data_IF_130064182468
#
_entry.id   IF_130064182468
#
_cell.length_a   1.000
_cell.length_b   1.000
_cell.length_c   1.000
_cell.angle_alpha   90.00
_cell.angle_beta   90.00
_cell.angle_gamma   90.00
#
_symmetry.space_group_name_H-M   'P 1'
#
loop_
_entity.id
_entity.type
_entity.pdbx_description
1 polymer ?
#
# COMPACT_ATOMS: atom_id res chain seq x y z
N UNK A 1 -22.05 20.38 -4.35
CA UNK A 1 -22.66 21.04 -4.68
C UNK A 1 -22.64 22.33 -4.21
N UNK A 2 -21.59 23.52 -5.20
CA UNK A 2 -21.95 24.68 -4.82
C UNK A 2 -22.93 25.75 -5.56
N UNK A 3 -23.88 26.20 -5.29
CA UNK A 3 -24.64 26.55 -5.99
C UNK A 3 -24.68 28.50 -6.23
N UNK A 4 -23.51 28.65 -5.75
CA UNK A 4 -22.91 30.08 -6.18
C UNK A 4 -21.64 30.16 -6.81
N UNK A 5 -20.95 29.09 -7.16
CA UNK A 5 -20.08 28.62 -8.39
C UNK A 5 -20.49 29.73 -9.49
N UNK A 6 -20.08 30.87 -9.57
CA UNK A 6 -20.25 31.43 -10.90
C UNK A 6 -19.20 31.03 -12.02
N UNK A 7 -19.29 29.99 -13.05
CA UNK A 7 -18.16 29.61 -13.78
C UNK A 7 -18.17 30.57 -15.29
N UNK A 8 -17.25 31.39 -15.70
CA UNK A 8 -17.30 32.30 -16.43
C UNK A 8 -17.49 31.14 -17.84
N UNK A 9 -18.16 31.98 -19.12
CA UNK A 9 -18.06 31.38 -20.22
C UNK A 9 -16.62 31.38 -20.80
N UNK A 10 -16.28 30.24 -21.39
CA UNK A 10 -15.00 29.91 -21.63
C UNK A 10 -14.14 29.82 -20.69
N UNK A 11 -14.38 28.76 -19.55
CA UNK A 11 -13.64 28.48 -18.28
C UNK A 11 -12.47 27.67 -18.55
N UNK A 12 -12.73 26.83 -19.32
CA UNK A 12 -11.88 25.99 -20.26
C UNK A 12 -10.83 26.45 -20.99
N UNK A 13 -11.53 27.62 -21.50
CA UNK A 13 -9.56 28.15 -22.01
C UNK A 13 -9.36 29.39 -21.99
N UNK A 14 -9.52 29.65 -20.58
CA UNK A 14 -8.53 30.86 -19.64
C UNK A 14 -7.11 30.79 -19.73
N UNK A 15 -6.77 29.79 -19.60
CA UNK A 15 -5.13 29.74 -20.09
C UNK A 15 -4.87 30.47 -21.29
N UNK A 16 -5.57 30.21 -22.38
CA UNK A 16 -5.44 30.57 -24.05
C UNK A 16 -5.81 31.84 -23.90
N UNK A 17 -6.76 32.49 -23.39
CA UNK A 17 -7.13 33.59 -23.30
C UNK A 17 -5.92 34.75 -23.04
N UNK A 18 -5.44 34.36 -21.60
CA UNK A 18 -4.31 34.75 -20.99
C UNK A 18 -3.27 35.03 -21.80
N UNK A 19 -2.69 33.50 -22.40
CA UNK A 19 -1.54 33.64 -23.23
C UNK A 19 -1.83 35.04 -24.33
N UNK A 20 -2.69 34.87 -25.08
CA UNK A 20 -3.26 35.97 -26.18
C UNK A 20 -3.32 37.49 -25.88
N UNK A 21 -3.96 37.33 -24.08
CA UNK A 21 -4.10 39.19 -23.75
C UNK A 21 -1.97 39.27 -23.55
N UNK A 22 -1.58 38.42 -23.25
CA UNK A 22 -0.29 38.74 -22.48
C UNK A 22 0.43 38.86 -23.83
N UNK A 23 0.19 37.63 -25.33
CA UNK A 23 0.60 38.19 -26.43
C UNK A 23 0.43 39.67 -26.94
N UNK A 24 -0.62 39.94 -26.67
CA UNK A 24 -1.13 41.42 -27.46
C UNK A 24 0.01 42.71 -26.54
N UNK A 25 0.10 42.44 -25.40
CA UNK A 25 0.37 43.49 -24.57
C UNK A 25 2.58 43.65 -25.24
N UNK A 26 2.37 42.43 -25.72
CA UNK A 26 4.31 42.25 -25.88
C UNK A 26 4.49 42.57 -26.92
N UNK A 27 3.22 43.09 -28.12
CA UNK A 27 3.63 43.77 -29.10
C UNK A 27 4.21 42.35 -30.47
N UNK A 28 3.98 41.11 -30.08
CA UNK A 28 4.60 40.31 -30.59
C UNK A 28 3.40 39.64 -31.68
N UNK A 29 3.71 40.04 -32.76
CA UNK A 29 2.96 39.04 -34.01
C UNK A 29 3.66 38.32 -34.36
N UNK A 30 3.26 36.94 -33.43
CA UNK A 30 3.28 35.71 -34.52
C UNK A 30 2.67 35.56 -35.43
N UNK A 31 2.97 35.07 -36.54
CA UNK A 31 2.25 34.68 -37.73
C UNK A 31 1.89 32.99 -37.47
N UNK A 32 0.61 32.73 -37.13
CA UNK A 32 0.18 30.88 -37.23
C UNK A 32 0.73 30.04 -37.73
N UNK A 33 1.87 29.49 -37.93
CA UNK A 33 2.43 29.09 -39.32
C UNK A 33 1.65 27.60 -39.43
N UNK A 34 1.14 27.16 -40.53
CA UNK A 34 0.26 26.32 -40.82
C UNK A 34 0.94 25.22 -40.61
N UNK A 35 2.28 25.54 -40.36
CA UNK A 35 3.54 24.15 -40.51
C UNK A 35 3.07 23.56 -39.13
N UNK A 36 2.52 24.73 -37.70
CA UNK A 36 2.61 23.80 -36.53
C UNK A 36 1.91 22.97 -36.06
N UNK A 37 0.97 22.84 -36.96
CA UNK A 37 -0.27 22.04 -37.25
C UNK A 37 0.43 20.50 -37.13
N UNK A 38 1.70 20.18 -38.19
CA UNK A 38 2.58 19.42 -38.20
C UNK A 38 3.83 19.01 -37.22
N UNK A 39 3.59 20.24 -36.23
CA UNK A 39 4.45 19.70 -35.35
C UNK A 39 3.52 18.66 -34.06
N UNK A 40 2.45 18.69 -33.91
CA UNK A 40 1.90 17.22 -32.97
C UNK A 40 2.00 16.13 -34.60
N UNK A 41 2.32 16.01 -35.25
CA UNK A 41 2.39 14.99 -35.95
C UNK A 41 3.67 14.29 -36.33
N UNK A 42 4.90 15.18 -36.19
CA UNK A 42 6.37 14.69 -36.18
C UNK A 42 6.51 14.53 -34.47
N UNK A 43 6.77 13.42 -34.65
CA UNK A 43 7.72 12.71 -33.26
C UNK A 43 8.83 12.85 -33.17
N UNK A 44 8.82 14.15 -32.24
CA UNK A 44 9.96 14.90 -32.09
C UNK A 44 9.27 14.17 -30.03
N UNK A 45 10.40 13.16 -29.99
CA UNK A 45 10.50 12.53 -28.87
C UNK A 45 10.72 13.74 -27.85
N UNK A 46 9.92 13.96 -27.21
CA UNK A 46 10.31 15.33 -26.03
C UNK A 46 10.75 14.09 -25.13
N UNK A 47 12.08 13.49 -25.09
CA UNK A 47 12.92 12.62 -24.35
C UNK A 47 12.71 13.48 -22.90
N UNK A 48 11.49 13.28 -22.51
CA UNK A 48 11.01 13.39 -20.56
C UNK A 48 12.47 12.16 -20.34
N UNK A 49 13.00 12.45 -18.98
CA UNK A 49 13.87 11.42 -18.39
C UNK A 49 12.65 10.19 -18.44
N UNK A 50 12.77 9.23 -18.69
CA UNK A 50 11.54 8.62 -19.00
C UNK A 50 13.12 7.15 -17.70
N UNK A 51 12.20 7.41 -16.59
CA UNK A 51 12.92 5.96 -15.63
C UNK A 51 12.73 4.81 -16.71
N UNK A 52 13.42 3.93 -16.32
CA UNK A 52 13.92 2.65 -16.58
C UNK A 52 12.59 2.00 -16.43
N UNK A 53 12.11 0.86 -17.40
CA UNK A 53 10.45 0.51 -16.97
C UNK A 53 11.18 -0.32 -15.86
N UNK A 54 9.97 -0.41 -15.13
CA UNK A 54 9.87 -0.99 -13.26
C UNK A 54 9.83 -2.38 -13.76
N UNK A 55 10.88 -3.01 -13.36
CA UNK A 55 11.11 -4.47 -13.35
C UNK A 55 10.55 -4.81 -12.42
N UNK A 56 9.76 -5.73 -12.55
CA UNK A 56 8.95 -6.44 -11.54
C UNK A 56 10.52 -7.77 -11.33
N UNK A 57 11.47 -7.58 -10.06
CA UNK A 57 12.25 -8.53 -10.14
C UNK A 57 11.56 -9.10 -8.96
N UNK A 58 10.72 -10.21 -8.86
CA UNK A 58 10.36 -10.96 -7.87
C UNK A 58 10.92 -11.11 -6.48
N UNK A 59 11.06 -10.60 -5.61
CA UNK A 59 11.75 -11.26 -4.43
C UNK A 59 11.90 -12.81 -3.86
N UNK A 60 12.33 -13.10 -3.32
CA UNK A 60 13.27 -14.84 -3.19
C UNK A 60 12.12 -15.37 -2.14
N UNK A 61 10.44 -14.59 -2.02
CA UNK A 61 9.24 -15.05 -1.60
C UNK A 61 8.58 -16.14 -2.46
N UNK A 62 8.09 -17.30 -1.87
CA UNK A 62 7.46 -18.35 -2.50
C UNK A 62 6.02 -17.62 -2.90
N UNK A 63 5.69 -17.90 -4.16
CA UNK A 63 3.87 -17.36 -4.10
C UNK A 63 3.04 -18.47 -3.38
N UNK A 64 2.76 -19.47 -3.38
CA UNK A 64 2.37 -19.53 -1.85
C UNK A 64 2.13 -19.22 -0.67
N UNK A 65 3.52 -18.37 -0.24
CA UNK A 65 3.61 -18.21 1.32
C UNK A 65 3.48 -18.67 2.03
N UNK A 66 3.70 -20.38 1.65
CA UNK A 66 4.08 -20.75 2.92
C UNK A 66 5.09 -21.41 3.74
N UNK A 67 5.02 -21.07 4.65
CA UNK A 67 6.81 -21.36 5.65
C UNK A 67 6.69 -23.06 5.83
N UNK A 68 8.33 -23.52 5.49
CA UNK A 68 8.38 -24.32 5.85
C UNK A 68 8.61 -25.33 7.52
N UNK A 69 7.61 -25.23 7.91
CA UNK A 69 7.66 -25.61 9.14
C UNK A 69 8.74 -26.44 9.49
N UNK A 70 9.79 -25.82 10.30
CA UNK A 70 11.06 -26.50 10.48
C UNK A 70 10.91 -27.25 12.02
N UNK A 71 10.86 -28.65 12.16
CA UNK A 71 11.33 -29.13 13.40
C UNK A 71 11.92 -28.37 14.52
N UNK A 72 10.76 -28.09 15.57
CA UNK A 72 10.60 -26.69 16.68
C UNK A 72 11.15 -28.21 18.10
N UNK A 73 12.07 -27.56 18.75
CA UNK A 73 12.21 -28.29 19.91
C UNK A 73 11.32 -27.77 21.27
N UNK A 74 11.23 -28.94 22.15
CA UNK A 74 10.49 -28.22 23.69
C UNK A 74 11.97 -27.64 24.49
N UNK A 75 11.36 -26.25 24.54
CA UNK A 75 11.98 -25.34 25.40
C UNK A 75 13.39 -24.31 24.41
N UNK A 76 13.09 -23.59 23.09
CA UNK A 76 13.33 -22.98 22.42
C UNK A 76 12.28 -21.64 22.35
N UNK A 77 13.18 -20.21 23.12
CA UNK A 77 12.75 -19.00 22.98
C UNK A 77 12.30 -18.91 21.76
N UNK A 78 10.64 -18.16 21.67
CA UNK A 78 10.45 -17.27 20.48
C UNK A 78 9.89 -16.20 20.86
N UNK A 79 9.39 -15.21 19.86
CA UNK A 79 8.84 -13.84 19.63
C UNK A 79 7.96 -13.97 19.14
N UNK A 80 6.58 -13.33 19.35
CA UNK A 80 5.54 -13.09 19.30
C UNK A 80 5.48 -11.65 18.45
N UNK A 81 5.24 -11.12 17.23
CA UNK A 81 4.73 -9.60 16.65
C UNK A 81 3.36 -10.00 16.10
N UNK A 82 2.75 -9.02 16.51
CA UNK A 82 1.41 -8.92 16.39
C UNK A 82 0.68 -7.70 15.41
N UNK A 83 -0.16 -7.13 14.23
CA UNK A 83 -0.35 -6.52 13.39
C UNK A 83 -1.58 -6.38 13.18
N UNK A 84 -1.97 -5.33 14.09
CA UNK A 84 -3.50 -5.33 14.29
C UNK A 84 -4.04 -3.92 13.10
N UNK A 85 -3.98 -3.92 12.13
CA UNK A 85 -4.54 -3.11 11.53
C UNK A 85 -6.43 -3.01 11.24
N UNK A 86 -6.90 -2.29 10.31
CA UNK A 86 -8.33 -1.64 10.46
C UNK A 86 -8.73 -3.10 9.34
N UNK A 87 -8.66 -3.59 8.48
CA UNK A 87 -8.98 -4.75 7.55
C UNK A 87 -8.62 -6.01 8.24
N UNK A 88 -7.40 -6.41 8.14
CA UNK A 88 -6.57 -7.81 8.83
C UNK A 88 -5.49 -7.43 9.90
N UNK A 89 -6.08 -8.59 10.83
CA UNK A 89 -4.55 -8.81 11.80
C UNK A 89 -4.03 -9.82 12.31
N UNK A 90 -2.41 -9.89 11.52
CA UNK A 90 -1.74 -10.59 11.42
C UNK A 90 -0.98 -11.13 12.59
N UNK A 91 0.27 -12.00 12.56
CA UNK A 91 1.21 -12.78 13.72
C UNK A 91 1.85 -13.10 13.26
N UNK A 92 2.77 -13.29 13.73
CA UNK A 92 4.61 -13.95 13.29
C UNK A 92 4.83 -14.26 14.49
N UNK A 93 5.44 -15.69 14.37
CA UNK A 93 6.08 -16.48 15.31
C UNK A 93 7.86 -16.40 14.68
N UNK A 94 8.45 -15.72 15.60
CA UNK A 94 10.40 -16.17 15.26
C UNK A 94 10.78 -17.13 16.43
N UNK A 95 11.57 -17.87 16.08
CA UNK A 95 12.77 -18.39 17.06
C UNK A 95 13.89 -17.31 17.00
N UNK A 96 15.28 -17.73 17.92
CA UNK A 96 15.91 -16.70 18.09
C UNK A 96 17.22 -16.75 16.82
N UNK A 97 16.99 -17.48 15.51
CA UNK A 97 17.58 -17.19 14.65
C UNK A 97 17.02 -16.62 13.64
N UNK A 98 15.82 -16.17 13.97
CA UNK A 98 15.01 -14.67 13.40
C UNK A 98 14.06 -15.39 12.08
N UNK A 99 14.38 -16.64 12.54
CA UNK A 99 13.62 -17.34 11.13
C UNK A 99 11.95 -17.86 11.77
N UNK A 100 10.99 -17.48 10.63
CA UNK A 100 9.87 -17.71 11.16
C UNK A 100 9.03 -19.25 11.41
N UNK A 101 8.74 -19.04 12.28
CA UNK A 101 8.16 -20.53 12.55
C UNK A 101 6.13 -20.72 12.44
N UNK A 102 5.99 -19.68 12.82
CA UNK A 102 4.37 -19.71 12.33
C UNK A 102 4.03 -18.38 12.10
N UNK A 103 2.70 -18.36 11.27
CA UNK A 103 2.30 -16.71 11.09
C UNK A 103 0.96 -16.94 10.86
N UNK A 104 -0.15 -15.78 10.93
CA UNK A 104 -1.21 -15.84 10.12
C UNK A 104 -1.99 -14.72 9.51
N UNK A 105 -2.55 -14.63 9.20
CA UNK A 105 -3.31 -13.85 7.99
C UNK A 105 -4.80 -14.25 8.40
N UNK A 106 -5.48 -13.13 9.38
CA UNK A 106 -7.13 -13.07 9.07
C UNK A 106 -7.65 -11.55 9.06
N UNK A 107 -9.30 -11.70 8.77
CA UNK A 107 -9.65 -10.33 8.71
C UNK A 107 -10.06 -10.32 10.35
N UNK A 108 -9.66 -8.64 10.69
CA UNK A 108 -10.49 -8.12 11.72
C UNK A 108 -11.51 -7.83 12.11
N UNK A 109 -12.52 -7.92 11.15
CA UNK A 109 -13.82 -7.46 11.58
C UNK A 109 -14.10 -6.45 12.67
N UNK A 110 -13.57 -5.82 12.50
CA UNK A 110 -13.39 -4.65 13.45
C UNK A 110 -13.81 -5.26 15.21
N UNK A 111 -12.85 -6.81 15.48
CA UNK A 111 -13.02 -7.15 16.65
C UNK A 111 -11.29 -7.44 16.93
N UNK A 112 -10.65 -6.66 17.58
CA UNK A 112 -9.71 -6.67 17.61
C UNK A 112 -9.21 -7.76 18.89
N UNK A 113 -9.60 -7.75 19.94
CA UNK A 113 -9.46 -8.36 20.75
C UNK A 113 -9.75 -9.97 20.50
N UNK A 114 -10.81 -10.09 20.07
CA UNK A 114 -11.33 -10.86 19.72
C UNK A 114 -10.85 -11.96 18.44
N UNK A 115 -10.31 -11.61 18.03
CA UNK A 115 -9.64 -12.10 16.78
C UNK A 115 -8.06 -12.55 17.42
N UNK A 116 -7.44 -11.48 18.50
CA UNK A 116 -6.45 -11.40 19.22
C UNK A 116 -6.41 -13.03 19.91
N UNK A 117 -7.23 -13.21 20.49
CA UNK A 117 -7.62 -14.10 21.40
C UNK A 117 -7.40 -15.46 20.84
N UNK A 118 -8.88 -15.99 19.84
CA UNK A 118 -8.54 -16.88 18.96
C UNK A 118 -6.94 -17.10 18.20
N UNK A 119 -5.90 -16.12 17.44
CA UNK A 119 -5.09 -16.33 17.12
C UNK A 119 -4.25 -16.75 18.37
N UNK A 120 -4.11 -16.28 19.53
CA UNK A 120 -3.56 -16.86 20.20
C UNK A 120 -3.79 -18.33 20.83
N UNK A 121 -5.24 -18.73 20.80
CA UNK A 121 -6.25 -20.05 20.94
C UNK A 121 -5.11 -21.18 20.26
N UNK A 122 -5.12 -20.51 18.56
CA UNK A 122 -4.22 -21.04 17.40
C UNK A 122 -2.59 -21.47 17.79
N UNK A 123 -2.06 -20.27 18.46
CA UNK A 123 -0.45 -20.77 18.48
C UNK A 123 -0.06 -21.65 19.42
N UNK A 124 -1.49 -21.93 20.65
CA UNK A 124 -1.65 -22.44 21.63
C UNK A 124 -1.69 -23.71 21.51
N UNK A 125 -2.70 -24.20 20.73
CA UNK A 125 -3.08 -25.37 20.05
C UNK A 125 -2.34 -25.92 19.50
N UNK A 126 -1.13 -25.41 18.21
CA UNK A 126 -0.17 -25.75 17.13
C UNK A 126 1.22 -25.85 17.45
N UNK A 127 1.65 -25.00 18.28
CA UNK A 127 2.58 -25.02 19.00
C UNK A 127 2.74 -25.78 20.84
N UNK A 128 1.73 -25.99 21.23
CA UNK A 128 1.67 -26.74 22.46
C UNK A 128 2.37 -25.58 23.84
N UNK A 129 2.63 -26.22 25.08
CA UNK A 129 3.12 -25.87 25.74
C UNK A 129 4.83 -26.07 25.76
N UNK A 130 5.21 -26.10 24.58
CA UNK A 130 6.65 -26.30 24.02
C UNK A 130 7.69 -25.12 23.81
N UNK A 131 6.55 -24.07 23.97
CA UNK A 131 7.70 -22.93 23.60
C UNK A 131 7.38 -22.02 25.11
N UNK A 132 8.68 -21.05 25.28
CA UNK A 132 8.48 -19.87 25.75
C UNK A 132 8.64 -18.62 25.33
N UNK A 133 7.06 -17.85 25.36
CA UNK A 133 6.85 -16.45 24.45
C UNK A 133 8.12 -15.63 25.19
N UNK A 134 8.97 -15.39 24.57
CA UNK A 134 10.03 -14.70 25.62
C UNK A 134 10.20 -13.23 25.39
N UNK A 135 9.21 -12.58 24.03
CA UNK A 135 9.37 -11.46 23.87
C UNK A 135 7.67 -11.30 23.18
N UNK A 136 7.00 -10.42 23.78
CA UNK A 136 5.78 -9.91 22.48
C UNK A 136 5.90 -8.43 22.32
N UNK A 137 5.25 -8.12 20.76
CA UNK A 137 5.26 -6.79 20.00
C UNK A 137 4.01 -6.62 19.68
N UNK A 138 3.39 -5.28 19.85
CA UNK A 138 2.18 -5.04 19.09
C UNK A 138 2.77 -3.62 18.24
N UNK A 139 1.74 -3.95 17.11
CA UNK A 139 1.38 -2.91 16.03
C UNK A 139 0.98 -2.46 15.39
N UNK A 140 0.33 -1.64 14.36
CA UNK A 140 -0.77 -1.22 13.15
C UNK A 140 -1.84 -0.47 14.12
N UNK A 141 -3.06 -0.03 13.37
CA UNK A 141 -4.10 0.76 14.02
C UNK A 141 -4.66 0.23 15.40
N UNK A 142 -4.76 -0.42 15.72
CA UNK A 142 -5.15 -1.55 16.86
C UNK A 142 -4.30 -1.87 18.32
N UNK A 143 -2.91 -1.60 17.70
CA UNK A 143 -1.81 -1.96 18.92
C UNK A 143 -2.13 -1.19 20.05
N UNK A 144 -2.53 -0.23 20.82
CA UNK A 144 -2.77 0.16 21.94
C UNK A 144 -3.42 -0.67 22.67
N UNK A 145 -4.55 -1.05 21.88
CA UNK A 145 -6.06 -2.01 23.11
C UNK A 145 -5.40 -3.54 22.67
N UNK A 146 -4.49 -3.78 21.75
CA UNK A 146 -4.09 -5.06 21.94
C UNK A 146 -3.15 -5.68 22.80
N UNK A 147 -2.54 -4.40 22.77
CA UNK A 147 -0.99 -4.53 23.41
C UNK A 147 -1.51 -4.38 25.02
N UNK A 148 -2.23 -3.05 25.49
CA UNK A 148 -2.63 -3.39 26.62
C UNK A 148 -3.35 -4.32 27.42
N UNK A 149 -4.30 -5.21 26.71
CA UNK A 149 -4.83 -6.57 26.65
C UNK A 149 -4.30 -7.42 26.90
N UNK A 150 -3.08 -7.18 26.50
CA UNK A 150 -2.06 -8.94 26.66
C UNK A 150 -1.12 -8.13 27.77
N UNK A 151 -1.12 -7.08 27.92
CA UNK A 151 0.70 -6.38 28.55
C UNK A 151 1.39 -6.88 27.72
N UNK A 152 1.84 -6.72 26.58
CA UNK A 152 2.84 -7.04 26.16
C UNK A 152 3.92 -6.15 26.29
N UNK A 153 5.24 -6.68 25.98
CA UNK A 153 6.22 -5.98 26.16
C UNK A 153 6.74 -4.32 25.44
N UNK A 154 6.55 -4.88 24.21
CA UNK A 154 6.42 -3.31 23.65
C UNK A 154 5.38 -3.24 22.82
N UNK A 155 5.02 -1.84 22.43
CA UNK A 155 4.19 -1.26 21.51
C UNK A 155 4.73 -0.52 20.27
N UNK A 156 4.64 -0.40 19.41
CA UNK A 156 5.39 0.09 18.18
C UNK A 156 4.64 0.91 17.11
N UNK A 157 4.90 1.74 16.30
CA UNK A 157 3.86 2.08 15.25
C UNK A 157 4.18 1.26 14.02
N UNK A 158 3.54 1.33 12.80
CA UNK A 158 3.51 0.63 12.08
C UNK A 158 4.44 1.15 10.81
N UNK A 159 4.96 2.21 10.96
CA UNK A 159 5.74 2.57 9.80
C UNK A 159 7.17 2.06 10.32
N UNK A 160 7.53 2.35 12.18
CA UNK A 160 8.63 1.77 12.54
C UNK A 160 8.79 -0.37 12.19
N UNK A 161 7.55 -1.00 12.21
CA UNK A 161 7.21 -2.17 12.24
C UNK A 161 7.63 -2.38 10.79
N UNK A 162 7.19 -2.17 9.68
CA UNK A 162 7.18 -2.14 7.98
C UNK A 162 8.72 -2.02 8.13
N UNK A 163 9.56 -0.74 8.42
CA UNK A 163 11.05 -0.38 7.98
C UNK A 163 11.70 -1.62 8.15
N UNK A 164 11.51 -1.94 10.03
CA UNK A 164 12.58 -3.02 10.45
C UNK A 164 12.41 -4.25 9.92
N UNK A 165 11.09 -4.29 9.42
CA UNK A 165 10.62 -5.85 8.85
C UNK A 165 11.15 -5.86 7.49
N UNK A 166 11.30 -5.02 6.08
CA UNK A 166 11.74 -4.97 5.08
C UNK A 166 13.43 -4.60 5.06
N UNK A 167 13.84 -4.12 6.43
CA UNK A 167 14.97 -4.23 6.40
C UNK A 167 15.86 -5.57 6.58
N UNK A 168 15.31 -6.08 7.65
CA UNK A 168 15.66 -7.68 8.05
C UNK A 168 15.65 -8.27 6.79
N UNK A 169 14.72 -8.75 5.58
CA UNK A 169 14.89 -9.45 4.43
C UNK A 169 16.04 -8.83 3.91
N UNK A 170 15.76 -7.44 3.34
CA UNK A 170 16.57 -6.65 2.11
C UNK A 170 17.49 -5.17 2.97
N UNK A 171 18.56 -5.68 3.62
CA UNK A 171 18.90 -4.14 4.10
C UNK A 171 19.44 -2.79 3.00
N UNK A 172 19.14 -3.55 0.90
CA UNK A 172 19.72 -2.56 0.63
C UNK A 172 18.05 -1.62 -0.19
N UNK A 173 17.13 -1.72 0.76
CA UNK A 173 15.72 -1.22 0.35
C UNK A 173 15.60 -0.08 1.38
N UNK A 174 15.44 1.32 0.27
CA UNK A 174 15.54 2.32 0.06
C UNK A 174 13.72 2.96 0.24
N UNK A 175 12.84 2.19 -0.08
CA UNK A 175 11.21 2.49 -0.17
C UNK A 175 10.33 1.81 0.09
N UNK A 176 9.29 2.29 0.44
CA UNK A 176 8.49 1.10 0.81
C UNK A 176 7.25 1.84 0.56
N UNK A 177 6.47 1.37 -0.36
CA UNK A 177 5.13 1.26 -0.23
C UNK A 177 4.36 0.01 -0.02
N UNK A 178 3.30 0.81 1.25
CA UNK A 178 2.03 -0.08 1.81
C UNK A 178 0.71 0.26 1.31
N UNK A 179 0.32 -0.79 0.71
CA UNK A 179 -1.00 -0.62 0.05
C UNK A 179 -1.66 -1.35 1.11
N UNK A 180 -2.64 -0.73 2.15
CA UNK A 180 -3.34 -1.14 3.25
C UNK A 180 -4.65 -1.31 2.58
N UNK A 181 -5.66 -1.63 3.30
CA UNK A 181 -7.31 -1.72 3.29
C UNK A 181 -8.09 -0.39 3.52
N UNK A 182 -7.60 0.90 4.26
CA UNK A 182 -8.05 1.83 4.18
C UNK A 182 -7.18 3.16 4.04
N UNK A 183 -5.69 2.47 4.00
CA UNK A 183 -4.84 3.61 3.82
C UNK A 183 -3.75 3.49 2.74
N UNK A 184 -3.14 4.08 2.62
CA UNK A 184 -2.04 3.30 2.09
C UNK A 184 -0.61 4.46 2.10
N UNK A 185 0.58 4.13 2.39
CA UNK A 185 1.68 4.69 3.16
C UNK A 185 3.07 4.85 2.30
N UNK A 186 3.75 6.03 2.25
CA UNK A 186 5.79 5.42 1.85
C UNK A 186 6.01 5.91 2.62
N UNK A 187 6.96 4.79 2.65
CA UNK A 187 8.09 5.28 4.04
C UNK A 187 9.61 5.13 3.21
N UNK A 188 10.57 6.53 3.31
CA UNK A 188 11.69 6.57 2.49
C UNK A 188 12.46 5.57 3.86
N UNK A 189 13.84 4.89 3.96
CA UNK A 189 14.57 4.13 4.29
C UNK A 189 15.90 4.96 4.48
N UNK A 190 16.85 5.44 5.04
CA UNK A 190 17.97 6.04 4.68
C UNK A 190 19.47 4.81 6.02
N UNK A 191 20.12 4.51 5.56
CA UNK A 191 20.95 3.87 6.80
C UNK A 191 20.32 2.98 7.55
N UNK A 192 19.00 1.79 6.81
CA UNK A 192 18.37 1.04 7.40
C UNK A 192 17.27 1.10 8.76
N UNK A 193 17.45 2.88 8.38
CA UNK A 193 16.27 3.31 9.25
C UNK A 193 15.35 4.42 8.72
N UNK A 194 13.45 4.26 8.75
CA UNK A 194 13.21 5.78 8.30
C UNK A 194 13.69 6.87 8.53
N UNK A 195 13.61 7.17 7.02
CA UNK A 195 13.86 8.71 7.29
C UNK A 195 12.87 9.67 7.09
N UNK A 196 11.71 9.37 6.32
CA UNK A 196 10.60 10.05 5.87
C UNK A 196 9.35 9.04 5.73
N UNK A 197 8.66 9.28 6.42
CA UNK A 197 6.84 8.79 5.37
C UNK A 197 5.94 9.84 5.18
N UNK A 198 4.56 9.47 4.35
CA UNK A 198 3.74 10.18 4.04
C UNK A 198 2.41 8.94 3.82
N UNK A 199 1.34 9.52 4.17
CA UNK A 199 0.16 8.53 4.38
C UNK A 199 -0.98 9.28 3.75
N UNK A 200 -1.60 8.44 2.67
CA UNK A 200 -3.01 8.99 2.44
C UNK A 200 -3.95 8.12 3.78
N UNK A 201 -4.90 8.45 4.05
CA UNK A 201 -5.67 8.17 5.58
C UNK A 201 -7.12 8.48 5.05
N UNK A 202 -7.51 9.44 3.86
CA UNK A 202 -8.67 9.88 4.25
C UNK A 202 -9.39 9.36 3.04
N UNK A 203 -8.78 9.13 1.76
CA UNK A 203 -9.07 8.68 0.40
C UNK A 203 -9.25 7.62 -0.01
N UNK A 204 -9.88 6.71 -0.36
CA UNK A 204 -9.97 4.90 -0.51
C UNK A 204 -9.08 5.11 -2.05
N UNK A 205 -9.35 5.74 -2.64
CA UNK A 205 -8.41 5.99 -3.83
C UNK A 205 -6.95 5.66 -3.51
N UNK A 206 -6.51 4.83 -3.91
CA UNK A 206 -5.17 3.92 -3.79
C UNK A 206 -5.03 3.24 -2.76
N UNK A 207 -6.58 2.38 -2.10
CA UNK A 207 -6.52 1.74 -1.36
C UNK A 207 -6.56 0.14 -1.55
N UNK A 208 -6.75 -0.75 -0.95
CA UNK A 208 -7.20 -2.00 -0.37
C UNK A 208 -8.61 -1.87 -0.76
N UNK A 209 -9.34 -1.04 -0.42
CA UNK A 209 -11.13 -0.76 -0.08
C UNK A 209 -11.91 -0.86 -1.18
N UNK A 210 -10.81 0.14 -1.78
CA UNK A 210 -11.20 0.53 -3.86
C UNK A 210 -11.32 -0.57 -4.35
N UNK A 211 -10.38 -1.64 -4.16
CA UNK A 211 -10.54 -2.79 -5.20
C UNK A 211 -11.49 -3.62 -4.90
N UNK A 212 -11.60 -3.70 -3.63
CA UNK A 212 -12.85 -4.54 -2.97
C UNK A 212 -14.42 -4.13 -2.98
N UNK A 213 -14.62 -2.87 -3.73
CA UNK A 213 -15.83 -1.95 -3.62
C UNK A 213 -15.81 -2.37 -5.44
N UNK A 214 -14.85 -2.31 -6.19
CA UNK A 214 -15.10 -2.81 -7.69
C UNK A 214 -15.36 -4.50 -7.65
N UNK A 215 -14.49 -5.02 -7.02
CA UNK A 215 -15.34 -6.33 -6.92
C UNK A 215 -16.35 -6.67 -6.20
N UNK A 216 -16.28 -6.62 -5.41
CA UNK A 216 -18.03 -7.15 -4.94
C UNK A 216 -18.84 -6.40 -5.88
N UNK A 217 -19.00 -4.92 -6.72
CA UNK A 217 -19.77 -4.52 -7.76
C UNK A 217 -19.61 -4.96 -9.17
N UNK A 218 -18.77 -6.13 -9.31
CA UNK A 218 -18.63 -6.50 -11.02
C UNK A 218 -18.82 -8.37 -10.43
N UNK A 219 -19.11 -8.73 -8.90
CA UNK A 219 -19.72 -9.99 -8.53
C UNK A 219 -18.26 -10.98 -9.18
N UNK A 220 -17.05 -9.95 -8.89
CA UNK A 220 -15.29 -10.85 -8.80
C UNK A 220 -15.17 -10.98 -7.70
N UNK A 221 -14.67 -12.25 -7.38
CA UNK A 221 -13.40 -12.52 -6.48
C UNK A 221 -12.47 -11.77 -6.33
N UNK A 222 -12.16 -11.27 -4.98
CA UNK A 222 -11.15 -10.19 -4.69
C UNK A 222 -9.68 -10.94 -4.77
N UNK A 223 -9.96 -12.20 -4.29
CA UNK A 223 -8.69 -13.38 -4.36
C UNK A 223 -8.79 -14.09 -5.41
N UNK A 224 -7.75 -14.64 -5.92
CA UNK A 224 -7.58 -15.56 -7.17
C UNK A 224 -7.94 -14.83 -8.87
N UNK A 225 -9.23 -14.04 -8.80
CA UNK A 225 -10.09 -13.55 -9.75
C UNK A 225 -9.29 -12.39 -10.27
N UNK A 226 -9.63 -10.94 -9.67
CA UNK A 226 -9.46 -9.99 -9.83
C UNK A 226 -8.48 -9.28 -10.69
N UNK A 227 -6.96 -10.30 -9.94
CA UNK A 227 -5.66 -10.10 -10.09
C UNK A 227 -5.40 -10.42 -11.92
N UNK A 228 -6.23 -11.57 -12.29
CA UNK A 228 -6.14 -12.43 -13.48
C UNK A 228 -7.20 -11.32 -14.42
N UNK A 229 -7.87 -11.50 -14.01
CA UNK A 229 -9.06 -10.14 -15.32
C UNK A 229 -8.03 -8.98 -15.20
N UNK A 230 -7.10 -8.42 -14.40
CA UNK A 230 -7.33 -7.02 -14.56
C UNK A 230 -5.36 -7.56 -15.22
N UNK A 231 -4.83 -8.02 -15.19
CA UNK A 231 -3.76 -8.15 -15.75
C UNK A 231 -4.37 -8.80 -17.69
N UNK A 232 -5.26 -9.34 -17.67
CA UNK A 232 -5.43 -9.92 -18.55
C UNK A 232 -5.91 -8.90 -20.00
N UNK A 233 -5.87 -7.92 -19.28
CA UNK A 233 -6.52 -6.37 -20.42
C UNK A 233 -5.20 -5.94 -21.56
N UNK A 234 -5.37 -6.88 -23.12
CA UNK A 234 -4.54 -6.00 -23.99
C UNK A 234 -4.54 -4.21 -23.73
N UNK A 235 -5.83 -3.98 -23.94
CA UNK A 235 -6.15 -2.19 -24.25
C UNK A 235 -6.89 -2.09 -22.73
N UNK A 236 -6.38 -1.85 -22.11
CA UNK A 236 -7.07 -1.11 -20.38
C UNK A 236 -7.28 0.34 -20.54
N UNK A 237 -8.68 0.64 -20.28
CA UNK A 237 -9.27 1.67 -19.91
C UNK A 237 -8.43 2.92 -19.17
N UNK A 238 -8.24 4.19 -20.07
CA UNK A 238 -7.92 5.07 -19.26
C UNK A 238 -9.09 5.85 -18.24
N UNK A 239 -9.00 5.40 -17.03
CA UNK A 239 -9.86 6.51 -15.86
C UNK A 239 -9.41 7.74 -15.94
N UNK A 240 -10.40 8.39 -16.57
CA UNK A 240 -10.11 10.15 -16.59
C UNK A 240 -10.32 10.86 -14.96
N UNK A 241 -10.61 10.09 -14.05
CA UNK A 241 -11.23 10.67 -12.72
C UNK A 241 -10.66 10.15 -11.90
N UNK A 242 -9.87 10.76 -10.77
CA UNK A 242 -9.24 10.40 -9.76
C UNK A 242 -10.23 9.61 -8.34
N UNK A 243 -11.13 10.27 -8.31
CA UNK A 243 -11.98 9.95 -7.28
C UNK A 243 -12.90 8.58 -7.38
N UNK A 244 -12.69 7.78 -6.40
CA UNK A 244 -13.68 6.43 -6.31
C UNK A 244 -14.94 6.73 -6.78
N UNK A 245 -15.67 7.46 -6.02
CA UNK A 245 -17.25 7.93 -6.39
C UNK A 245 -16.98 8.36 -7.94
N UNK A 246 -16.21 8.63 -8.68
CA UNK A 246 -16.77 9.23 -9.68
C UNK A 246 -16.10 8.24 -11.34
N UNK A 247 -15.15 7.26 -10.37
CA UNK A 247 -14.66 6.31 -11.15
C UNK A 247 -15.79 4.78 -11.32
N UNK A 248 -16.49 4.60 -10.35
CA UNK A 248 -17.46 3.84 -10.22
C UNK A 248 -18.67 3.86 -11.34
#
# INVERSE_FOLDING_TARGET
YFPEVVVPPHNTSVGAIGVALQALDSVREDQANPKIRKITETEHNISVPVASRLLLKQTAFPEDNKIHLKAFHREDQVYLGIDIGSTTTKYVVINNDREIIHKSYVPTQGKPIEVTQMLLKTIRDELGKKSQIAGTVTTGSGRNVVGDFLNVDLIIDEITAHARGAVEIDPEVDTIFEIGGQDSKYISIANTYPLDFDMNKVCAAGTGSFLHELANKYGINIVDEFQEIALSSETPVKLAERCTVFME
#
